data_IF_277388916819
#
_entry.id   IF_277388916819
#
_cell.length_a   1.000
_cell.length_b   1.000
_cell.length_c   1.000
_cell.angle_alpha   90.00
_cell.angle_beta   90.00
_cell.angle_gamma   90.00
#
_symmetry.space_group_name_H-M   'P 1'
#
loop_
_entity.id
_entity.type
_entity.pdbx_description
1 polymer ?
#
# COMPACT_ATOMS: atom_id res chain seq x y z
N UNK A 1 -6.37 9.62 20.21
CA UNK A 1 -5.85 8.34 18.93
C UNK A 1 -4.79 7.70 19.18
N UNK A 2 -4.89 6.64 19.48
CA UNK A 2 -3.98 5.59 19.98
C UNK A 2 -3.52 5.56 18.36
N UNK A 3 -2.24 5.83 18.57
CA UNK A 3 -1.03 5.08 17.44
C UNK A 3 -0.64 3.44 18.05
N UNK A 4 -1.48 2.80 17.08
CA UNK A 4 -1.05 1.49 17.33
C UNK A 4 0.46 1.54 16.47
N UNK A 5 1.39 1.91 17.55
CA UNK A 5 2.81 1.25 17.54
C UNK A 5 2.86 -0.54 17.53
N UNK A 6 1.56 -1.07 16.98
CA UNK A 6 1.68 -2.77 16.55
C UNK A 6 2.73 -3.23 15.79
N UNK A 7 3.34 -4.11 16.39
CA UNK A 7 4.85 -4.98 15.36
C UNK A 7 4.01 -4.58 14.01
N UNK A 8 5.03 -3.78 13.23
CA UNK A 8 5.03 -3.22 11.77
C UNK A 8 5.12 -5.03 10.92
N UNK A 9 4.06 -5.46 10.22
CA UNK A 9 4.17 -6.88 10.18
C UNK A 9 5.10 -7.42 8.98
N UNK A 10 6.20 -7.96 8.38
CA UNK A 10 6.71 -8.25 7.20
C UNK A 10 6.09 -7.87 6.23
N UNK A 11 4.54 -8.42 6.07
CA UNK A 11 3.63 -7.71 4.63
C UNK A 11 3.87 -6.23 4.63
N UNK A 12 3.80 -5.62 5.80
CA UNK A 12 3.65 -4.02 5.85
C UNK A 12 4.43 -3.31 5.42
N UNK A 13 5.90 -4.08 5.69
CA UNK A 13 7.62 -3.53 5.85
C UNK A 13 7.62 -3.73 4.27
N UNK A 14 7.21 -4.77 3.41
CA UNK A 14 7.24 -5.24 2.00
C UNK A 14 6.28 -3.89 1.13
N UNK A 15 4.62 -3.55 1.92
CA UNK A 15 3.86 -2.88 1.21
C UNK A 15 4.71 -1.53 0.82
N UNK A 16 5.31 -0.78 2.40
CA UNK A 16 6.09 0.51 2.18
C UNK A 16 6.93 0.94 1.37
N UNK A 17 8.06 -0.23 1.20
CA UNK A 17 8.92 -0.36 0.52
C UNK A 17 9.22 -0.48 -0.62
N UNK A 18 8.27 -1.50 -1.09
CA UNK A 18 7.67 -1.34 -2.34
C UNK A 18 7.19 0.06 -3.63
N UNK A 19 6.07 0.91 -2.70
CA UNK A 19 5.66 2.06 -2.49
C UNK A 19 6.53 3.06 -2.80
N UNK A 20 7.79 3.22 -1.59
CA UNK A 20 8.51 4.18 -1.87
C UNK A 20 9.43 3.90 -3.21
N UNK A 21 10.05 2.79 -3.66
CA UNK A 21 10.45 2.64 -4.66
C UNK A 21 9.92 2.82 -5.46
N UNK A 22 8.62 2.30 -6.21
CA UNK A 22 7.67 2.64 -7.25
C UNK A 22 7.60 3.81 -7.43
N UNK A 23 6.78 4.82 -6.74
CA UNK A 23 6.95 6.47 -6.63
C UNK A 23 8.19 7.05 -6.45
N UNK A 24 9.49 6.72 -6.16
CA UNK A 24 10.63 7.22 -6.64
C UNK A 24 11.53 6.80 -7.51
N UNK A 25 11.63 5.73 -8.08
CA UNK A 25 11.90 5.25 -9.60
C UNK A 25 11.13 4.35 -10.31
N UNK A 26 9.84 4.78 -10.43
CA UNK A 26 9.12 4.34 -11.51
C UNK A 26 8.63 2.98 -10.92
N UNK A 27 7.26 2.68 -11.70
CA UNK A 27 6.63 1.11 -11.44
C UNK A 27 7.73 -0.07 -12.26
N UNK A 28 8.33 0.07 -12.98
CA UNK A 28 9.15 -1.19 -14.27
C UNK A 28 10.63 -1.10 -13.37
N UNK A 29 10.89 -0.58 -12.78
CA UNK A 29 12.28 0.10 -12.34
C UNK A 29 12.71 -0.92 -11.13
N UNK A 30 12.36 -0.87 -9.90
CA UNK A 30 12.90 -1.65 -8.68
C UNK A 30 12.23 -3.28 -9.17
N UNK A 31 13.27 -4.02 -8.54
CA UNK A 31 13.33 -5.54 -8.84
C UNK A 31 12.64 -6.11 -7.24
N UNK A 32 11.99 -7.22 -7.28
CA UNK A 32 11.64 -7.89 -5.77
C UNK A 32 12.40 -8.00 -4.73
N UNK A 33 13.84 -8.46 -5.61
CA UNK A 33 14.93 -8.14 -4.77
C UNK A 33 15.29 -6.90 -3.82
N UNK A 34 15.80 -6.21 -4.33
CA UNK A 34 15.55 -4.30 -4.02
C UNK A 34 14.55 -4.37 -3.30
N UNK A 35 13.21 -4.94 -3.16
CA UNK A 35 12.01 -4.38 -2.55
C UNK A 35 12.17 -4.91 -1.12
N UNK A 36 12.57 -6.70 -1.39
CA UNK A 36 12.66 -7.39 -0.09
C UNK A 36 14.31 -6.58 0.85
N UNK A 37 15.22 -6.37 0.42
CA UNK A 37 16.51 -5.75 0.91
C UNK A 37 15.82 -4.37 1.34
N UNK A 38 15.13 -3.79 1.03
CA UNK A 38 14.34 -2.36 1.68
C UNK A 38 13.79 -2.22 2.69
N UNK A 39 12.55 -3.64 3.08
CA UNK A 39 12.03 -3.88 3.64
C UNK A 39 12.69 -4.70 4.94
N UNK A 40 14.05 -4.90 5.04
CA UNK A 40 14.54 -5.07 5.79
C UNK A 40 14.44 -7.02 5.80
N UNK A 41 14.00 -7.50 5.24
CA UNK A 41 14.04 -8.97 4.91
C UNK A 41 15.25 -9.51 4.13
N UNK A 42 15.26 -10.90 5.09
CA UNK A 42 16.71 -11.59 3.79
C UNK A 42 15.98 -12.28 3.24
N UNK A 43 14.68 -12.37 2.91
CA UNK A 43 13.52 -13.66 2.02
C UNK A 43 13.27 -12.67 1.14
N UNK A 44 14.06 -13.15 0.41
CA UNK A 44 13.73 -12.64 -1.37
C UNK A 44 11.95 -13.89 -1.73
N UNK A 45 11.71 -14.55 -1.12
CA UNK A 45 10.43 -15.32 -1.32
C UNK A 45 9.14 -14.62 -0.12
N UNK A 46 9.82 -13.89 0.42
CA UNK A 46 8.42 -13.04 1.01
C UNK A 46 7.05 -12.20 0.02
N UNK A 47 7.94 -11.59 -0.67
CA UNK A 47 7.13 -11.60 -1.24
C UNK A 47 5.87 -11.62 -2.07
N UNK A 48 6.71 -13.04 -2.96
CA UNK A 48 5.85 -14.44 -3.13
C UNK A 48 4.70 -14.33 -2.52
N UNK A 49 5.08 -14.86 -1.03
CA UNK A 49 4.42 -15.19 0.03
C UNK A 49 3.04 -14.66 0.21
N UNK A 50 3.75 -13.49 0.44
CA UNK A 50 2.25 -12.40 1.16
C UNK A 50 1.77 -11.55 -0.20
N UNK A 51 2.24 -11.30 -1.33
CA UNK A 51 1.21 -10.54 -2.06
C UNK A 51 1.36 -11.98 -3.45
N UNK A 52 1.79 -13.01 -3.70
CA UNK A 52 2.10 -13.63 -5.19
C UNK A 52 2.77 -13.11 -6.28
N UNK A 53 3.08 -12.34 -6.09
CA UNK A 53 4.38 -11.17 -7.47
C UNK A 53 3.84 -10.07 -7.71
N UNK A 54 5.03 -9.36 -8.35
CA UNK A 54 4.94 -7.84 -8.49
C UNK A 54 3.48 -7.05 -8.57
N UNK A 55 2.80 -7.75 -9.55
CA UNK A 55 1.68 -7.22 -10.09
C UNK A 55 0.66 -6.95 -9.27
N UNK A 56 0.34 -8.16 -7.80
CA UNK A 56 -0.37 -8.62 -7.02
C UNK A 56 0.01 -7.23 -5.52
N UNK A 57 1.56 -7.04 -5.53
CA UNK A 57 2.38 -5.84 -4.60
C UNK A 57 1.51 -4.67 -4.77
N UNK A 58 1.99 -4.21 -6.13
CA UNK A 58 1.56 -3.11 -6.65
C UNK A 58 -0.40 -2.67 -6.47
N UNK A 59 -0.98 -3.96 -7.12
CA UNK A 59 -2.28 -4.04 -6.68
C UNK A 59 -2.47 -3.79 -5.35
N UNK A 60 -1.70 -4.29 -4.22
CA UNK A 60 -2.45 -4.21 -2.82
C UNK A 60 -1.84 -2.93 -2.78
N UNK A 61 -0.76 -1.67 -3.26
CA UNK A 61 -0.72 -0.72 -2.84
C UNK A 61 -1.66 0.41 -3.45
N UNK A 62 -2.53 0.06 -4.93
CA UNK A 62 -3.50 0.46 -5.40
C UNK A 62 -4.69 0.66 -4.01
N UNK A 63 -4.45 -1.02 -4.02
CA UNK A 63 -6.12 -0.84 -3.36
C UNK A 63 -6.09 -0.24 -1.39
N UNK A 64 -4.98 -0.47 -0.93
CA UNK A 64 -4.35 0.60 0.28
C UNK A 64 -5.10 2.30 0.22
N UNK A 65 -4.39 2.60 -1.31
CA UNK A 65 -4.97 4.24 -1.71
C UNK A 65 -6.27 4.39 -2.05
N UNK A 66 -6.45 3.33 -2.60
CA UNK A 66 -8.24 3.40 -2.92
C UNK A 66 -8.77 3.25 -1.78
N UNK A 67 -8.70 2.45 -0.72
CA UNK A 67 -9.54 2.15 0.02
C UNK A 67 -9.87 3.68 1.52
N UNK A 68 -8.18 4.27 1.38
CA UNK A 68 -8.53 5.59 2.36
C UNK A 68 -9.13 6.65 1.06
N UNK A 69 -8.94 6.54 -0.22
CA UNK A 69 -10.13 7.47 -1.10
C UNK A 69 -11.22 7.68 -0.76
N UNK A 70 -11.65 5.95 -1.19
CA UNK A 70 -13.05 5.92 -0.82
C UNK A 70 -13.90 6.28 0.55
N UNK A 71 -13.45 6.17 1.59
CA UNK A 71 -13.50 6.59 2.49
C UNK A 71 -13.95 8.48 2.69
N UNK A 72 -12.60 8.84 2.06
CA UNK A 72 -12.93 10.27 2.29
C UNK A 72 -14.62 10.95 1.03
N UNK A 73 -14.00 9.91 0.16
CA UNK A 73 -15.69 10.13 -1.00
C UNK A 73 -16.67 10.09 -0.35
N UNK A 74 -17.34 9.27 0.46
CA UNK A 74 -18.44 9.07 1.09
C UNK A 74 -18.33 9.96 2.03
N UNK A 75 -17.47 10.43 2.82
CA UNK A 75 -18.02 11.69 3.36
C UNK A 75 -18.56 13.56 2.48
N UNK A 76 -17.61 13.03 1.55
CA UNK A 76 -18.32 14.51 1.19
C UNK A 76 -19.41 14.02 0.27
N UNK A 77 -19.81 12.73 -0.38
CA UNK A 77 -20.97 12.97 -0.66
C UNK A 77 -22.28 13.04 0.04
N UNK A 78 -22.06 12.54 1.24
CA UNK A 78 -22.98 12.63 2.24
C UNK A 78 -23.15 13.91 3.03
N UNK A 79 -22.20 14.82 2.87
CA UNK A 79 -21.97 16.62 2.95
C UNK A 79 -23.09 17.14 1.49
N UNK A 80 -22.87 16.35 0.10
CA UNK A 80 -23.75 17.03 -0.39
C UNK A 80 -24.79 17.00 -0.17
N UNK A 81 -25.36 15.54 -0.16
CA UNK A 81 -26.54 14.81 -0.38
C UNK A 81 -27.28 15.76 1.10
N UNK A 82 -26.65 16.20 2.36
CA UNK A 82 -27.53 17.03 3.24
C UNK A 82 -27.30 18.30 3.02
N UNK A 83 -26.66 18.86 2.21
CA UNK A 83 -26.52 20.26 1.86
C UNK A 83 -27.74 20.62 0.73
N UNK A 84 -28.42 19.22 0.08
CA UNK A 84 -29.31 19.62 -1.23
C UNK A 84 -28.99 20.13 -2.41
N UNK A 85 -27.70 19.60 -2.31
CA UNK A 85 -27.36 20.17 -3.96
C UNK A 85 -27.38 18.61 -4.88
N UNK A 86 -28.17 17.57 -4.30
CA UNK A 86 -27.99 16.52 -5.11
C UNK A 86 -29.34 16.05 -5.48
#
# INVERSE_FOLDING_TARGET
MATDVESTTTRDRLLLAAEDLFATRGIDAPSLAEITQAAGSANTGAVHYHFGGREELLAAIVDEHRTALDARREVLLDELEASGEV
#
